data_IF_217616255104
#
_entry.id   IF_217616255104
#
_cell.length_a   1.000
_cell.length_b   1.000
_cell.length_c   1.000
_cell.angle_alpha   90.00
_cell.angle_beta   90.00
_cell.angle_gamma   90.00
#
_symmetry.space_group_name_H-M   'P 1'
#
loop_
_entity.id
_entity.type
_entity.pdbx_description
1 polymer ?
#
# COMPACT_ATOMS: atom_id res chain seq x y z
N UNK A 1 4.36 9.38 19.96
CA UNK A 1 5.40 9.20 18.42
C UNK A 1 4.29 8.57 17.48
N UNK A 2 5.03 8.37 16.17
CA UNK A 2 4.38 7.71 15.07
C UNK A 2 3.75 6.48 15.02
N UNK A 3 3.01 5.97 14.54
CA UNK A 3 2.84 4.29 14.22
C UNK A 3 3.68 3.73 13.62
N UNK A 4 4.27 2.67 14.21
CA UNK A 4 4.99 1.48 13.08
C UNK A 4 4.88 1.67 11.94
N UNK A 5 5.96 1.85 10.65
CA UNK A 5 5.99 1.56 9.27
C UNK A 5 5.44 0.35 9.22
N UNK A 6 4.44 -0.32 8.26
CA UNK A 6 4.32 -1.92 7.93
C UNK A 6 4.61 -1.85 6.66
N UNK A 7 5.23 -3.02 6.75
CA UNK A 7 5.88 -3.46 5.46
C UNK A 7 5.70 -4.97 4.68
N UNK A 8 5.44 -4.86 3.45
CA UNK A 8 4.84 -6.15 3.02
C UNK A 8 6.08 -7.10 2.90
N UNK A 9 6.10 -8.62 3.49
CA UNK A 9 7.45 -9.33 3.07
C UNK A 9 7.75 -8.90 1.45
N UNK A 10 6.83 -9.13 0.37
CA UNK A 10 7.95 -8.43 -0.77
C UNK A 10 7.07 -7.36 -1.15
N UNK A 11 7.71 -5.90 -0.54
CA UNK A 11 7.66 -5.06 -0.60
C UNK A 11 7.93 -4.59 -1.82
N UNK A 12 7.29 -3.60 -2.62
CA UNK A 12 7.15 -2.63 -3.87
C UNK A 12 8.40 -1.69 -4.05
N UNK A 13 9.39 -2.21 -4.84
CA UNK A 13 10.81 -1.11 -5.18
C UNK A 13 10.95 -0.90 -6.40
N UNK A 14 10.52 0.43 -7.24
CA UNK A 14 10.21 0.50 -8.79
C UNK A 14 11.63 1.60 -8.67
N UNK A 15 12.37 1.53 -10.26
CA UNK A 15 13.59 2.44 -10.49
C UNK A 15 12.30 3.40 -11.74
N UNK A 16 12.68 4.64 -11.23
CA UNK A 16 11.95 5.90 -12.48
C UNK A 16 12.13 5.42 -13.55
N UNK A 17 11.17 5.55 -14.55
CA UNK A 17 11.37 5.16 -15.69
C UNK A 17 11.77 6.65 -16.51
N UNK A 18 11.95 8.07 -15.65
CA UNK A 18 12.56 9.34 -15.89
C UNK A 18 13.43 9.34 -15.25
N UNK A 19 13.94 8.92 -14.39
CA UNK A 19 15.07 9.32 -14.04
C UNK A 19 16.06 8.33 -12.95
N UNK A 20 17.15 7.42 -13.55
CA UNK A 20 17.38 6.59 -13.14
C UNK A 20 17.75 6.33 -11.90
N UNK A 21 18.29 7.58 -11.24
CA UNK A 21 18.75 7.61 -10.13
C UNK A 21 17.49 7.83 -8.86
N UNK A 22 16.57 8.09 -9.16
CA UNK A 22 15.22 7.91 -8.28
C UNK A 22 14.93 6.60 -8.58
N UNK A 23 14.12 6.22 -6.89
CA UNK A 23 13.43 4.97 -6.22
C UNK A 23 12.54 5.31 -5.69
N UNK A 24 11.48 4.30 -5.60
CA UNK A 24 10.12 4.04 -5.26
C UNK A 24 10.06 3.13 -4.65
N UNK A 25 9.61 3.19 -2.84
CA UNK A 25 9.62 2.24 -2.09
C UNK A 25 8.41 1.95 -1.35
N UNK A 26 7.52 0.83 -1.36
CA UNK A 26 6.44 0.71 -0.32
C UNK A 26 6.19 0.45 0.78
N UNK A 27 5.66 0.94 1.57
CA UNK A 27 5.81 0.17 3.24
C UNK A 27 3.70 0.08 3.21
N UNK A 28 3.24 1.06 4.54
CA UNK A 28 1.80 1.74 4.70
C UNK A 28 2.13 3.34 4.33
N UNK A 29 3.34 3.74 3.49
CA UNK A 29 3.52 5.06 3.08
C UNK A 29 4.50 4.72 1.99
N UNK A 30 4.01 5.63 0.64
CA UNK A 30 5.52 5.97 -0.37
C UNK A 30 6.24 6.59 0.23
N UNK A 31 7.61 5.73 -0.09
CA UNK A 31 8.96 6.69 0.07
C UNK A 31 9.83 6.96 -1.43
N UNK A 32 10.38 8.14 -1.65
CA UNK A 32 11.31 8.33 -2.70
C UNK A 32 12.45 8.69 -2.01
N UNK A 33 13.58 8.11 -2.88
CA UNK A 33 15.04 8.23 -2.62
C UNK A 33 15.30 9.35 -4.39
N UNK A 34 16.39 10.07 -4.44
CA UNK A 34 16.63 10.61 -5.65
C UNK A 34 18.21 10.74 -5.30
N UNK A 35 18.08 10.22 -5.01
CA UNK A 35 20.03 9.69 -5.13
C UNK A 35 20.52 7.92 -4.80
N UNK A 36 19.63 7.55 -5.82
CA UNK A 36 20.00 6.24 -5.51
C UNK A 36 19.61 4.65 -4.36
N UNK A 37 18.88 5.25 -3.23
CA UNK A 37 18.89 4.76 -2.16
C UNK A 37 19.72 5.34 -1.01
N UNK A 38 20.62 6.38 -1.45
CA UNK A 38 20.91 7.16 -0.09
C UNK A 38 20.84 7.43 1.29
N UNK A 39 19.17 7.93 0.32
CA UNK A 39 18.20 9.04 0.81
C UNK A 39 16.48 8.34 0.99
N UNK A 40 15.98 8.76 1.89
CA UNK A 40 14.40 7.93 2.03
C UNK A 40 13.54 9.41 2.15
N UNK A 41 12.61 9.37 1.35
CA UNK A 41 11.79 11.07 2.39
C UNK A 41 9.89 10.16 1.65
N UNK A 42 9.65 9.98 2.69
CA UNK A 42 8.25 9.76 2.73
C UNK A 42 7.33 10.86 1.86
N UNK A 43 6.88 10.70 0.78
CA UNK A 43 5.78 10.96 -0.05
C UNK A 43 4.95 11.28 -0.06
N UNK A 44 3.74 10.52 0.68
CA UNK A 44 2.66 10.22 1.52
C UNK A 44 2.63 10.28 2.78
N UNK A 45 1.03 10.44 3.04
CA UNK A 45 0.80 9.91 4.46
C UNK A 45 0.53 8.17 4.27
N UNK A 46 -0.37 7.58 5.34
CA UNK A 46 -0.93 6.33 5.27
C UNK A 46 -1.81 6.38 4.44
N UNK A 47 -1.38 5.33 3.26
CA UNK A 47 -1.91 5.34 1.66
C UNK A 47 -3.86 4.14 1.88
N UNK A 48 -3.29 2.94 3.26
CA UNK A 48 -4.16 2.33 3.76
C UNK A 48 -5.70 3.00 4.10
N UNK A 49 -6.87 1.54 4.33
CA UNK A 49 -8.12 2.00 5.04
C UNK A 49 -7.82 1.77 6.44
N UNK A 50 -6.36 1.65 6.66
CA UNK A 50 -6.44 1.64 8.37
C UNK A 50 -7.23 0.57 8.82
N UNK A 51 -7.70 0.08 8.41
CA UNK A 51 -8.30 -1.20 8.95
C UNK A 51 -7.50 -2.15 10.13
N UNK A 52 -8.14 -2.68 11.12
CA UNK A 52 -7.58 -4.04 11.89
C UNK A 52 -8.13 -5.00 10.83
N UNK A 53 -7.01 -5.90 11.13
CA UNK A 53 -7.52 -7.03 10.60
C UNK A 53 -7.78 -7.86 11.66
N UNK A 54 -7.88 -7.84 12.88
CA UNK A 54 -8.01 -8.41 13.92
C UNK A 54 -9.95 -8.57 14.15
N UNK A 55 -10.20 -7.30 13.69
CA UNK A 55 -11.44 -7.06 13.65
C UNK A 55 -12.56 -7.11 12.41
N UNK A 56 -11.80 -7.79 11.47
CA UNK A 56 -12.79 -8.29 10.19
C UNK A 56 -12.83 -10.10 10.82
N UNK A 57 -13.92 -10.41 10.05
CA UNK A 57 -14.58 -11.59 10.37
C UNK A 57 -13.86 -12.64 9.20
N UNK A 58 -13.29 -14.16 9.77
CA UNK A 58 -12.49 -15.00 8.88
C UNK A 58 -13.04 -15.91 8.88
N UNK A 59 -13.48 -17.25 8.09
CA UNK A 59 -14.54 -17.66 8.33
C UNK A 59 -15.91 -17.42 8.89
N UNK A 60 -16.63 -16.36 8.87
CA UNK A 60 -17.57 -15.60 9.53
C UNK A 60 -17.64 -15.50 11.11
N UNK A 61 -16.39 -15.82 12.06
CA UNK A 61 -15.76 -15.51 13.37
C UNK A 61 -14.52 -14.59 12.93
N UNK A 62 -14.67 -13.65 14.68
CA UNK A 62 -13.70 -13.18 15.14
C UNK A 62 -12.62 -13.84 15.95
N UNK A 63 -11.52 -13.96 15.36
CA UNK A 63 -10.38 -15.26 15.79
C UNK A 63 -9.64 -14.44 17.11
N UNK A 64 -10.36 -14.81 18.18
CA UNK A 64 -9.62 -14.45 19.53
C UNK A 64 -8.18 -14.52 19.41
N UNK A 65 -7.47 -13.41 20.32
CA UNK A 65 -5.90 -13.79 20.51
C UNK A 65 -5.11 -14.91 20.68
N UNK A 66 -6.05 -16.03 21.13
CA UNK A 66 -5.38 -17.45 21.41
C UNK A 66 -5.46 -18.19 19.91
N UNK A 67 -5.85 -17.82 19.07
CA UNK A 67 -6.07 -18.52 17.58
C UNK A 67 -4.48 -18.98 16.96
N UNK A 68 -4.11 -20.30 17.16
CA UNK A 68 -2.93 -21.17 16.29
C UNK A 68 -3.33 -20.64 15.09
N UNK A 69 -1.65 -20.19 14.55
CA UNK A 69 -1.27 -19.58 13.21
C UNK A 69 -2.37 -18.19 13.03
N UNK A 70 -2.38 -17.19 13.77
CA UNK A 70 -3.68 -15.74 13.82
C UNK A 70 -2.64 -15.14 12.63
N UNK A 71 -1.39 -15.21 12.87
CA UNK A 71 -0.52 -14.01 11.92
C UNK A 71 0.63 -15.10 10.96
N UNK A 72 0.29 -16.24 11.58
CA UNK A 72 1.99 -16.96 10.29
C UNK A 72 1.39 -17.12 9.31
N UNK A 73 3.02 -16.36 8.69
CA UNK A 73 3.01 -16.28 7.00
C UNK A 73 2.11 -15.05 6.59
N UNK A 74 1.69 -14.10 7.39
CA UNK A 74 1.09 -13.09 6.90
C UNK A 74 1.52 -12.13 7.13
N UNK A 75 2.18 -10.97 6.20
CA UNK A 75 2.27 -9.24 6.46
C UNK A 75 1.23 -9.02 7.02
N UNK A 76 1.71 -7.68 7.70
CA UNK A 76 0.62 -6.95 8.49
C UNK A 76 -0.44 -6.13 7.36
N UNK A 77 -1.67 -6.50 7.92
CA UNK A 77 -2.71 -5.60 7.09
C UNK A 77 -2.43 -4.23 6.52
N UNK A 78 -2.88 -3.83 5.67
CA UNK A 78 -2.76 -2.14 5.48
C UNK A 78 -1.31 -2.09 5.20
N UNK A 79 -0.85 -2.53 3.70
CA UNK A 79 0.46 -2.21 3.53
C UNK A 79 0.60 -2.26 1.79
N UNK A 80 0.81 -1.52 1.49
CA UNK A 80 1.30 -1.25 -0.55
C UNK A 80 1.67 -2.72 -0.87
N UNK A 81 1.42 -3.03 -1.49
CA UNK A 81 1.89 -4.44 -2.92
C UNK A 81 1.83 -3.92 -4.20
N UNK A 82 1.35 -2.93 -4.77
CA UNK A 82 2.10 -2.93 -5.72
C UNK A 82 2.38 -1.09 -6.13
N UNK A 83 2.95 -0.67 -6.98
CA UNK A 83 3.37 0.45 -7.48
C UNK A 83 3.78 0.51 -8.55
N UNK A 84 3.14 1.71 -9.61
CA UNK A 84 3.95 2.18 -10.88
C UNK A 84 3.98 3.49 -10.85
N UNK A 85 5.12 3.97 -11.05
CA UNK A 85 5.11 5.09 -12.34
C UNK A 85 4.98 5.08 -13.74
N UNK A 86 4.14 6.65 -14.26
CA UNK A 86 3.74 6.03 -15.55
C UNK A 86 4.94 6.77 -16.26
N UNK A 87 5.40 5.77 -17.67
CA UNK A 87 6.43 6.24 -18.68
C UNK A 87 6.38 7.42 -19.55
N UNK A 88 4.94 7.58 -19.74
CA UNK A 88 4.28 8.93 -20.25
C UNK A 88 4.23 10.07 -19.79
N UNK A 89 3.98 10.19 -18.32
CA UNK A 89 4.25 11.16 -17.54
C UNK A 89 4.72 11.52 -16.14
N UNK A 90 5.65 12.27 -15.83
CA UNK A 90 6.66 12.14 -14.50
C UNK A 90 5.77 12.47 -13.51
N UNK A 91 5.76 12.02 -12.55
CA UNK A 91 5.26 12.08 -11.33
C UNK A 91 3.86 11.81 -11.24
N UNK A 92 3.29 11.11 -12.11
CA UNK A 92 2.24 10.68 -12.16
C UNK A 92 2.47 9.03 -11.59
N UNK A 93 1.99 8.81 -10.43
CA UNK A 93 2.35 7.21 -9.62
C UNK A 93 0.88 7.03 -9.41
N UNK A 94 0.89 5.21 -9.55
CA UNK A 94 0.20 4.55 -9.33
C UNK A 94 0.36 3.44 -8.13
N UNK A 95 -0.68 3.31 -7.52
CA UNK A 95 -0.32 2.88 -5.95
C UNK A 95 -1.43 1.57 -5.65
N UNK A 96 -1.25 0.56 -5.31
CA UNK A 96 -2.24 -0.96 -4.90
C UNK A 96 -1.69 -0.82 -3.49
N UNK A 97 -3.06 -1.09 -2.92
CA UNK A 97 -2.69 -1.64 -1.46
C UNK A 97 -3.41 -2.91 -0.93
N UNK A 98 -2.96 -3.75 -0.42
CA UNK A 98 -3.63 -4.96 0.46
C UNK A 98 -5.03 -4.99 0.60
N UNK A 99 -5.49 -3.94 0.92
CA UNK A 99 -6.57 -3.85 1.38
C UNK A 99 -7.76 -3.39 0.47
N UNK A 100 -7.53 -3.26 -0.59
CA UNK A 100 -8.40 -3.31 -1.99
C UNK A 100 -8.46 -1.73 -2.14
N UNK A 101 -7.52 -0.81 -2.09
CA UNK A 101 -7.51 0.90 -2.41
C UNK A 101 -6.21 0.84 -3.91
N UNK A 102 -6.95 1.24 -4.67
CA UNK A 102 -6.03 2.11 -5.51
C UNK A 102 -6.02 3.87 -5.47
N UNK A 103 -4.32 3.91 -5.35
CA UNK A 103 -4.22 5.97 -4.59
C UNK A 103 -3.11 6.42 -6.19
N UNK A 104 -3.32 7.40 -6.32
CA UNK A 104 -2.84 7.83 -7.52
C UNK A 104 -2.10 9.58 -7.52
N UNK A 105 -1.53 9.84 -7.81
CA UNK A 105 -0.59 11.46 -7.53
C UNK A 105 -0.32 11.48 -9.22
N UNK A 106 -0.81 13.00 -9.47
CA UNK A 106 0.34 13.41 -10.37
C UNK A 106 0.83 14.52 -10.21
N UNK A 107 1.17 14.88 -8.74
CA UNK A 107 2.23 15.83 -8.16
C UNK A 107 3.16 15.64 -7.26
N UNK A 108 3.36 14.43 -7.89
CA UNK A 108 4.71 13.76 -7.34
C UNK A 108 4.78 13.23 -5.29
N UNK A 109 3.14 13.12 -5.08
CA UNK A 109 2.49 12.76 -3.99
C UNK A 109 2.61 13.75 -2.73
N UNK A 110 2.68 15.05 -3.83
CA UNK A 110 1.80 16.49 -2.85
C UNK A 110 0.28 16.37 -2.85
N UNK A 111 -0.43 15.37 -3.17
CA UNK A 111 -1.77 15.08 -3.71
C UNK A 111 -2.14 13.45 -3.64
N UNK A 112 -2.83 12.91 -3.23
CA UNK A 112 -3.55 11.81 -3.87
C UNK A 112 -5.25 11.54 -4.06
N UNK A 113 -5.25 11.11 -4.86
CA UNK A 113 -6.78 10.65 -5.57
C UNK A 113 -6.96 8.96 -5.07
N UNK A 114 -7.70 8.87 -3.88
CA UNK A 114 -8.54 7.47 -3.44
C UNK A 114 -9.78 6.72 -4.74
N UNK A 115 -8.92 5.34 -5.01
CA UNK A 115 -10.24 4.82 -5.77
C UNK A 115 -10.74 3.59 -5.20
N UNK A 116 -11.70 3.71 -4.60
CA UNK A 116 -12.38 2.53 -3.65
C UNK A 116 -13.60 1.51 -4.74
N UNK A 117 -13.86 1.95 -5.88
CA UNK A 117 -14.79 1.47 -6.51
C UNK A 117 -14.53 1.20 -8.18
N UNK A 118 -14.94 0.51 -8.87
CA UNK A 118 -14.77 0.61 -10.19
C UNK A 118 -15.91 -0.35 -11.11
N UNK A 119 -16.07 0.37 -11.89
CA UNK A 119 -17.19 0.02 -12.96
C UNK A 119 -17.65 -1.43 -12.99
N UNK A 120 -18.29 -2.09 -12.77
CA UNK A 120 -18.55 -3.95 -13.36
C UNK A 120 -17.43 -4.57 -11.79
N UNK A 121 -17.25 -4.24 -10.99
CA UNK A 121 -17.00 -4.35 -9.63
C UNK A 121 -17.95 -4.28 -8.70
N UNK A 122 -18.49 -5.53 -8.15
CA UNK A 122 -19.37 -5.64 -6.96
C UNK A 122 -18.59 -5.35 -5.64
N UNK A 123 -19.33 -4.57 -5.05
CA UNK A 123 -18.52 -3.93 -4.21
C UNK A 123 -18.16 -5.72 -2.82
N UNK A 124 -16.82 -5.69 -2.42
CA UNK A 124 -16.71 -6.51 -1.67
C UNK A 124 -17.69 -6.34 -0.19
N UNK A 125 -18.97 -7.64 -0.72
CA UNK A 125 -19.43 -7.64 0.17
C UNK A 125 -19.10 -9.30 1.30
N UNK A 126 -18.44 -8.92 2.09
CA UNK A 126 -18.28 -9.90 3.38
C UNK A 126 -16.94 -10.92 2.56
N UNK A 127 -15.90 -11.29 3.59
CA UNK A 127 -15.49 -12.52 2.74
C UNK A 127 -16.16 -13.93 3.70
N UNK A 128 -16.76 -14.20 2.72
CA UNK A 128 -17.41 -15.61 2.88
C UNK A 128 -16.34 -16.49 1.82
N UNK A 129 -15.29 -16.79 2.36
CA UNK A 129 -14.55 -17.87 2.61
C UNK A 129 -14.50 -18.95 3.98
#
# INVERSE_FOLDING_TARGET
GEPPLRWNWDSPLIISPHSHTRLYFGANKLFRSDDRGNTWKPISGDLTRQIDRNKLPVMGKIWGPDAVAKNQSTSFYGNLVALAESPKKENLIYVGTDDGLIQVTSDSGASWTKYDKFPGVTKISNPIC
#
